data_IF_791922845641
#
_entry.id   IF_791922845641
#
_cell.length_a   1.000
_cell.length_b   1.000
_cell.length_c   1.000
_cell.angle_alpha   90.00
_cell.angle_beta   90.00
_cell.angle_gamma   90.00
#
_symmetry.space_group_name_H-M   'P 1'
#
loop_
_entity.id
_entity.type
_entity.pdbx_description
1 polymer ?
#
# COMPACT_ATOMS: atom_id res chain seq x y z
N UNK A 1 11.40 8.19 -2.07
CA UNK A 1 11.37 8.46 -0.60
C UNK A 1 10.97 10.12 -0.49
N UNK A 2 10.79 11.24 -1.33
CA UNK A 2 10.14 12.50 -1.27
C UNK A 2 8.39 12.62 -1.22
N UNK A 3 8.39 11.79 -2.34
CA UNK A 3 7.33 11.81 -2.96
C UNK A 3 5.75 10.63 -1.65
N UNK A 4 6.69 9.86 -1.25
CA UNK A 4 5.58 9.01 -0.81
C UNK A 4 5.27 9.49 0.51
N UNK A 5 6.73 10.19 1.16
CA UNK A 5 6.39 11.11 2.67
C UNK A 5 4.93 12.17 2.69
N UNK A 6 5.31 13.07 1.20
CA UNK A 6 4.59 14.30 1.14
C UNK A 6 3.09 13.56 0.46
N UNK A 7 2.68 12.53 -0.32
CA UNK A 7 1.40 11.80 -0.50
C UNK A 7 0.81 11.40 0.74
N UNK A 8 1.15 10.64 1.02
CA UNK A 8 0.89 10.21 2.92
C UNK A 8 0.83 10.99 3.65
N UNK A 9 1.95 12.12 3.46
CA UNK A 9 1.37 13.01 4.48
C UNK A 9 0.52 13.65 4.24
N UNK A 10 -0.25 13.99 3.24
CA UNK A 10 -1.54 15.24 3.15
C UNK A 10 -2.76 14.39 2.81
N UNK A 11 -2.31 12.94 2.34
CA UNK A 11 -3.59 11.73 2.15
C UNK A 11 -4.61 11.43 3.01
N UNK A 12 -3.71 11.12 4.33
CA UNK A 12 -4.57 10.29 5.45
C UNK A 12 -5.10 11.80 6.38
N UNK A 13 -4.40 12.74 6.75
CA UNK A 13 -5.21 13.55 7.13
C UNK A 13 -6.24 14.35 6.51
N UNK A 14 -6.41 14.32 5.51
CA UNK A 14 -7.76 15.09 3.86
C UNK A 14 -8.74 13.84 4.12
N UNK A 15 -8.39 12.85 4.30
CA UNK A 15 -9.38 11.94 4.15
C UNK A 15 -10.04 11.34 5.48
N UNK A 16 -9.48 11.65 6.72
CA UNK A 16 -9.29 10.74 8.04
C UNK A 16 -9.71 11.82 9.45
N UNK A 17 -8.81 12.91 8.86
CA UNK A 17 -8.66 14.25 9.57
C UNK A 17 -7.85 13.77 10.57
N UNK A 18 -7.47 14.87 11.77
CA UNK A 18 -6.10 14.70 12.65
C UNK A 18 -6.64 14.23 13.44
N UNK A 19 -7.47 13.64 14.14
CA UNK A 19 -7.78 13.37 15.76
C UNK A 19 -7.11 11.99 16.02
N UNK A 20 -7.25 11.02 14.91
CA UNK A 20 -6.35 9.67 15.35
C UNK A 20 -5.13 9.48 14.34
N UNK A 21 -5.05 10.14 13.45
CA UNK A 21 -3.74 10.35 12.56
C UNK A 21 -2.73 9.41 12.94
N UNK A 22 -1.88 9.89 14.35
CA UNK A 22 -0.99 8.76 14.78
C UNK A 22 -1.48 7.59 14.61
N UNK A 23 -2.64 6.76 15.52
CA UNK A 23 -2.60 5.37 15.16
C UNK A 23 -3.35 4.77 14.24
N UNK A 24 -3.55 5.40 12.52
CA UNK A 24 -3.64 5.12 11.73
C UNK A 24 -2.36 4.65 11.19
N UNK A 25 -1.09 5.32 11.20
CA UNK A 25 -0.12 5.52 10.44
C UNK A 25 0.70 4.42 11.69
N UNK A 26 0.22 4.42 12.73
CA UNK A 26 1.25 3.43 13.66
C UNK A 26 0.83 1.80 12.83
N UNK A 27 -0.89 1.79 12.87
CA UNK A 27 -1.34 0.49 12.27
C UNK A 27 -0.73 0.11 10.59
N UNK A 28 -0.52 1.70 10.09
CA UNK A 28 -0.29 1.36 8.25
C UNK A 28 1.36 0.83 8.20
N UNK A 29 1.93 1.55 9.49
CA UNK A 29 3.67 0.83 9.44
C UNK A 29 4.02 -0.52 9.78
N UNK A 30 2.83 -0.83 10.90
CA UNK A 30 3.32 -2.53 11.20
C UNK A 30 2.33 -3.53 10.68
N UNK A 31 1.53 -2.95 9.88
CA UNK A 31 1.23 -3.79 8.30
C UNK A 31 2.25 -4.25 7.26
N UNK A 32 3.19 -2.31 7.21
CA UNK A 32 3.83 -2.47 5.88
C UNK A 32 5.09 -3.49 6.34
N UNK A 33 5.60 -3.41 7.39
CA UNK A 33 6.56 -4.12 7.73
C UNK A 33 6.24 -5.84 7.95
N UNK A 34 5.23 -6.15 8.41
CA UNK A 34 4.95 -7.99 7.77
C UNK A 34 4.84 -7.69 6.48
N UNK A 35 4.59 -7.14 5.89
CA UNK A 35 4.21 -7.50 4.37
C UNK A 35 5.20 -7.43 3.97
N UNK A 36 6.82 -6.39 4.39
CA UNK A 36 7.98 -6.57 4.01
C UNK A 36 8.98 -8.03 4.43
N UNK A 37 7.87 -8.05 5.77
CA UNK A 37 9.09 -9.43 6.31
C UNK A 37 8.65 -11.03 5.32
N UNK A 38 7.40 -10.77 5.13
CA UNK A 38 6.51 -12.09 4.20
C UNK A 38 6.86 -11.89 2.52
N UNK A 39 6.86 -11.00 2.07
CA UNK A 39 7.49 -10.81 0.79
C UNK A 39 8.25 -11.94 0.34
N UNK A 40 9.43 -12.08 0.92
CA UNK A 40 10.14 -13.13 0.25
C UNK A 40 9.82 -14.22 -0.05
N UNK A 41 8.90 -14.56 1.13
CA UNK A 41 8.57 -16.38 0.94
C UNK A 41 7.97 -16.90 0.19
N UNK A 42 6.87 -16.38 -0.01
CA UNK A 42 6.31 -16.62 -1.24
C UNK A 42 6.71 -16.79 -2.89
N UNK A 43 7.60 -15.59 -2.89
CA UNK A 43 8.65 -15.56 -4.06
C UNK A 43 9.69 -16.58 -4.21
N UNK A 44 10.25 -17.00 -3.06
CA UNK A 44 11.24 -18.21 -2.57
C UNK A 44 10.62 -19.55 -3.51
N UNK A 45 9.05 -19.48 -2.61
CA UNK A 45 8.71 -21.17 -2.92
C UNK A 45 7.95 -20.69 -4.41
N UNK A 46 7.31 -19.63 -4.69
CA UNK A 46 7.06 -19.72 -6.47
C UNK A 46 8.43 -19.71 -7.52
N UNK A 47 9.37 -19.48 -6.65
CA UNK A 47 11.05 -19.59 -7.72
C UNK A 47 10.75 -21.35 -7.86
N UNK A 48 10.89 -21.94 -6.97
CA UNK A 48 10.77 -23.36 -6.60
C UNK A 48 10.07 -24.08 -7.66
N UNK A 49 8.96 -23.79 -7.86
CA UNK A 49 7.70 -24.08 -8.45
C UNK A 49 7.74 -23.90 -9.91
N UNK A 50 8.12 -22.65 -10.51
CA UNK A 50 8.38 -22.10 -11.64
C UNK A 50 9.84 -22.12 -12.29
N UNK A 51 10.35 -22.22 -11.79
CA UNK A 51 12.00 -22.80 -12.05
C UNK A 51 12.56 -21.07 -12.72
N UNK A 52 11.73 -20.05 -11.78
CA UNK A 52 11.79 -18.81 -13.06
C UNK A 52 10.98 -17.79 -11.77
N UNK A 53 10.98 -16.38 -11.85
CA UNK A 53 10.27 -15.39 -11.07
C UNK A 53 9.49 -14.64 -12.41
N UNK A 54 9.28 -14.44 -13.67
CA UNK A 54 8.64 -14.06 -14.52
C UNK A 54 7.28 -14.31 -14.21
N UNK A 55 7.07 -15.38 -13.78
CA UNK A 55 5.54 -15.82 -13.05
C UNK A 55 4.61 -15.07 -12.05
N UNK A 56 5.85 -14.95 -11.30
CA UNK A 56 5.07 -14.56 -9.79
C UNK A 56 5.36 -12.90 -10.24
N UNK A 57 6.04 -12.45 -10.51
CA UNK A 57 6.80 -10.66 -10.94
C UNK A 57 5.36 -10.72 -11.85
N UNK A 58 4.50 -11.25 -12.90
CA UNK A 58 3.68 -10.19 -13.58
C UNK A 58 2.24 -10.98 -12.73
N UNK A 59 1.87 -11.95 -11.93
CA UNK A 59 0.85 -12.10 -10.89
C UNK A 59 1.03 -10.79 -9.89
N UNK A 60 2.39 -10.65 -9.45
CA UNK A 60 1.95 -8.90 -8.61
C UNK A 60 1.99 -7.60 -9.29
N UNK A 61 1.51 -8.04 -10.88
CA UNK A 61 0.75 -6.36 -11.14
C UNK A 61 -0.31 -6.67 -11.43
N UNK A 62 -0.53 -7.65 -10.01
CA UNK A 62 -2.60 -7.46 -9.89
C UNK A 62 -2.60 -6.90 -8.80
N UNK A 63 -1.70 -6.05 -7.80
CA UNK A 63 -1.71 -5.30 -6.88
C UNK A 63 -1.64 -4.08 -7.10
N UNK A 64 -0.88 -3.66 -7.92
CA UNK A 64 -0.65 -2.36 -8.55
C UNK A 64 -1.96 -1.86 -9.46
N UNK A 65 -2.77 -2.61 -10.18
CA UNK A 65 -3.67 -2.52 -10.92
C UNK A 65 -5.23 -2.50 -9.90
N UNK A 66 -5.12 -3.30 -8.74
CA UNK A 66 -6.35 -2.99 -7.90
C UNK A 66 -6.19 -1.82 -7.23
N UNK A 67 -5.17 -1.26 -7.03
CA UNK A 67 -4.60 0.15 -6.05
C UNK A 67 -5.57 1.03 -7.04
N UNK A 68 -5.06 0.98 -8.51
CA UNK A 68 -5.39 2.11 -9.36
C UNK A 68 -7.03 1.92 -9.65
N UNK A 69 -7.35 0.91 -9.24
CA UNK A 69 -8.51 0.63 -9.67
C UNK A 69 -9.53 1.52 -8.71
N UNK A 70 -9.23 1.03 -7.23
CA UNK A 70 -9.45 1.55 -5.84
C UNK A 70 -9.19 2.91 -5.93
N UNK A 71 -8.24 3.66 -6.85
CA UNK A 71 -7.60 4.97 -6.78
C UNK A 71 -9.09 5.80 -7.25
N UNK A 72 -9.13 5.05 -8.79
CA UNK A 72 -10.39 5.99 -9.68
C UNK A 72 -12.28 5.58 -8.65
N UNK A 73 -12.23 4.90 -7.87
CA UNK A 73 -13.31 4.59 -7.31
C UNK A 73 -13.33 5.49 -6.12
N UNK A 74 -11.91 6.17 -5.06
CA UNK A 74 -12.45 6.72 -4.29
C UNK A 74 -12.38 7.89 -3.98
N UNK A 75 -14.20 8.34 -3.33
CA UNK A 75 -14.76 9.51 -3.54
C UNK A 75 -13.76 10.86 -3.06
N UNK A 76 -13.76 11.90 -3.58
CA UNK A 76 -13.31 13.15 -3.66
C UNK A 76 -13.05 13.68 -1.83
N UNK A 77 -11.85 13.78 -1.04
CA UNK A 77 -11.56 13.92 0.43
C UNK A 77 -12.50 15.40 0.58
N UNK A 78 -13.84 14.90 1.33
CA UNK A 78 -14.38 15.91 2.10
C UNK A 78 -13.60 16.86 2.57
N UNK A 79 -13.35 18.01 1.71
CA UNK A 79 -12.29 19.14 2.80
C UNK A 79 -13.08 19.12 4.29
N UNK A 80 -11.86 18.77 5.60
CA UNK A 80 -12.19 19.05 6.75
C UNK A 80 -11.02 20.50 6.88
N UNK A 81 -11.55 21.29 5.94
CA UNK A 81 -11.30 23.08 5.95
C UNK A 81 -12.54 23.10 7.09
N UNK A 82 -12.46 22.47 8.80
CA UNK A 82 -13.01 23.86 10.08
C UNK A 82 -11.58 23.56 11.22
#
# INVERSE_FOLDING_TARGET
>A
MAFDSVSTGVLWPNYFGRKNLGSIRGITMTAMVIGSSLGPLPFGYAYDVFGGYKEILLFMMIFPILGSLSSFVSPAPKDPIK
#
